data_IF_228064459799
#
_entry.id   IF_228064459799
#
_cell.length_a   1.000
_cell.length_b   1.000
_cell.length_c   1.000
_cell.angle_alpha   90.00
_cell.angle_beta   90.00
_cell.angle_gamma   90.00
#
_symmetry.space_group_name_H-M   'P 1'
#
loop_
_entity.id
_entity.type
_entity.pdbx_description
1 polymer ?
#
# COMPACT_ATOMS: atom_id res chain seq x y z
N UNK A 1 -11.41 23.92 -10.80
CA UNK A 1 -10.86 23.49 -9.57
C UNK A 1 -10.20 22.42 -9.57
N UNK A 2 -9.94 21.89 -8.41
CA UNK A 2 -9.59 20.49 -7.95
C UNK A 2 -10.28 19.51 -8.05
N UNK A 3 -11.84 19.83 -7.95
CA UNK A 3 -12.99 18.91 -8.03
C UNK A 3 -13.40 18.55 -9.53
N UNK A 4 -12.78 19.52 -10.42
CA UNK A 4 -12.58 19.53 -11.26
C UNK A 4 -12.10 18.69 -12.32
N UNK A 5 -10.50 18.71 -11.73
CA UNK A 5 -9.51 17.80 -11.82
C UNK A 5 -9.97 16.42 -11.46
N UNK A 6 -10.25 16.25 -10.37
CA UNK A 6 -11.17 14.64 -10.48
C UNK A 6 -12.01 14.08 -10.94
N UNK A 7 -13.18 14.86 -11.61
CA UNK A 7 -13.91 14.22 -12.79
C UNK A 7 -13.70 13.88 -13.81
N UNK A 8 -12.52 14.82 -13.81
CA UNK A 8 -11.52 14.49 -15.17
C UNK A 8 -10.76 13.37 -15.45
N UNK A 9 -10.15 13.44 -14.37
CA UNK A 9 -9.56 12.26 -13.86
C UNK A 9 -10.03 10.91 -13.90
N UNK A 10 -11.85 10.58 -14.22
CA UNK A 10 -12.07 9.33 -14.12
C UNK A 10 -12.55 8.60 -15.10
N UNK A 11 -12.09 9.36 -16.42
CA UNK A 11 -11.90 8.88 -17.38
C UNK A 11 -10.22 8.35 -17.67
N UNK A 12 -10.04 7.36 -18.00
CA UNK A 12 -8.22 6.59 -17.88
C UNK A 12 -7.54 7.19 -19.10
N UNK A 13 -8.41 7.56 -20.26
CA UNK A 13 -7.57 8.32 -21.67
C UNK A 13 -7.09 9.44 -20.58
N UNK A 14 -7.79 10.47 -19.92
CA UNK A 14 -7.44 11.79 -19.24
C UNK A 14 -6.35 11.56 -18.14
N UNK A 15 -6.38 10.45 -17.24
CA UNK A 15 -5.80 10.67 -16.55
C UNK A 15 -4.28 10.80 -16.81
N UNK A 16 -3.36 10.00 -17.74
CA UNK A 16 -2.17 9.97 -18.23
C UNK A 16 -2.22 11.86 -18.82
N UNK A 17 -3.02 12.29 -19.74
CA UNK A 17 -2.70 13.67 -20.32
C UNK A 17 -2.45 14.62 -18.98
N UNK A 18 -3.30 14.27 -17.87
CA UNK A 18 -2.75 15.04 -16.90
C UNK A 18 -1.81 15.23 -15.87
N UNK A 19 -1.58 13.86 -16.11
CA UNK A 19 0.25 13.74 -15.42
C UNK A 19 1.04 14.69 -16.56
N UNK A 20 0.95 13.96 -17.56
CA UNK A 20 1.68 15.06 -19.21
C UNK A 20 1.61 16.37 -18.73
N UNK A 21 0.81 16.76 -18.86
CA UNK A 21 0.15 18.61 -18.81
C UNK A 21 0.85 18.92 -17.25
N UNK A 22 1.99 18.14 -16.50
CA UNK A 22 2.27 18.76 -15.49
C UNK A 22 1.51 19.14 -14.38
N UNK A 23 0.39 18.92 -13.85
CA UNK A 23 -0.27 19.21 -13.30
C UNK A 23 0.46 18.27 -11.94
N UNK A 24 1.15 17.58 -11.52
CA UNK A 24 2.19 16.56 -10.39
C UNK A 24 2.33 17.66 -9.37
N UNK A 25 3.28 18.42 -10.09
CA UNK A 25 4.14 19.42 -9.33
C UNK A 25 3.25 20.20 -8.68
N UNK A 26 2.60 20.98 -8.94
CA UNK A 26 1.19 21.61 -8.60
C UNK A 26 0.22 21.21 -7.56
N UNK A 27 0.39 20.13 -7.77
CA UNK A 27 -0.60 19.50 -6.62
C UNK A 27 0.93 18.84 -5.53
N UNK A 28 1.79 18.61 -5.70
CA UNK A 28 2.42 18.51 -4.65
C UNK A 28 2.56 19.83 -4.08
N UNK A 29 3.44 21.00 -4.53
CA UNK A 29 3.59 22.53 -3.66
C UNK A 29 2.12 22.21 -3.37
N UNK A 30 0.77 21.95 -3.94
CA UNK A 30 -0.36 22.60 -2.79
C UNK A 30 -0.20 21.87 -1.73
N UNK A 31 -0.08 20.62 -1.49
CA UNK A 31 -0.06 19.84 -0.57
C UNK A 31 1.10 19.69 0.62
N UNK A 32 2.54 20.42 0.05
CA UNK A 32 3.55 20.86 1.31
C UNK A 32 3.13 22.35 1.98
N UNK A 33 1.83 22.94 1.48
CA UNK A 33 1.70 24.36 1.91
C UNK A 33 0.92 23.56 3.63
N UNK A 34 1.97 25.43 3.96
CA UNK A 34 1.65 24.70 5.76
C UNK A 34 0.03 24.92 6.19
N UNK A 35 -0.50 25.33 5.36
CA UNK A 35 -1.75 26.43 5.84
C UNK A 35 -2.84 25.89 4.95
N UNK A 36 -2.58 24.73 4.28
CA UNK A 36 -4.04 24.04 3.52
C UNK A 36 -5.01 24.09 4.74
N UNK A 37 -6.39 23.86 4.06
CA UNK A 37 -7.86 24.10 3.97
C UNK A 37 -7.80 22.68 4.22
N UNK A 38 -8.96 22.15 4.74
CA UNK A 38 -9.45 20.84 5.69
C UNK A 38 -10.02 20.56 4.23
N UNK A 39 -10.72 21.35 2.95
CA UNK A 39 -11.95 21.02 2.12
C UNK A 39 -10.92 20.67 0.95
N UNK A 40 -9.45 21.63 0.65
CA UNK A 40 -8.65 21.26 -0.20
C UNK A 40 -7.72 20.42 0.34
N UNK A 41 -7.59 19.89 1.48
CA UNK A 41 -6.66 18.66 1.71
C UNK A 41 -7.75 17.65 1.36
N UNK A 42 -8.89 17.31 1.02
CA UNK A 42 -9.37 16.10 1.08
C UNK A 42 -9.92 16.48 -0.43
N UNK A 43 -10.11 17.12 -0.99
CA UNK A 43 -10.21 17.28 -2.86
C UNK A 43 -8.71 16.77 -3.16
N UNK A 44 -7.70 17.31 -2.27
CA UNK A 44 -6.11 16.66 -3.17
C UNK A 44 -6.15 15.28 -3.13
N UNK A 45 -6.09 15.09 -1.63
CA UNK A 45 -6.00 13.32 -1.25
C UNK A 45 -7.16 12.41 -2.32
N UNK A 46 -8.34 12.94 -2.52
CA UNK A 46 -9.17 12.51 -3.67
C UNK A 46 -8.82 12.14 -4.81
N UNK A 47 -8.33 13.38 -5.69
CA UNK A 47 -7.45 13.71 -7.27
C UNK A 47 -5.97 12.83 -6.74
N UNK A 48 -5.30 12.73 -5.81
CA UNK A 48 -3.95 11.83 -5.80
C UNK A 48 -4.53 10.49 -6.19
N UNK A 49 -5.52 9.70 -5.29
CA UNK A 49 -6.20 8.57 -5.06
C UNK A 49 -6.25 8.21 -6.29
N UNK A 50 -7.37 8.94 -7.23
CA UNK A 50 -8.03 8.81 -8.29
C UNK A 50 -6.97 8.55 -9.57
N UNK A 51 -5.73 9.24 -9.01
CA UNK A 51 -4.69 9.61 -10.52
C UNK A 51 -3.65 8.54 -10.43
N UNK A 52 -3.41 8.12 -9.04
CA UNK A 52 -3.05 6.60 -8.75
C UNK A 52 -3.00 5.56 -8.87
N UNK A 53 -4.44 5.64 -9.71
CA UNK A 53 -4.94 4.37 -10.31
C UNK A 53 -4.20 4.02 -11.54
N UNK A 54 -3.67 4.50 -12.44
CA UNK A 54 -2.79 4.84 -13.51
C UNK A 54 -1.62 4.78 -13.31
N UNK A 55 -0.63 3.73 -13.94
CA UNK A 55 1.13 3.61 -13.89
C UNK A 55 2.04 4.85 -13.44
N UNK A 56 1.49 5.74 -14.78
CA UNK A 56 2.18 7.17 -15.12
C UNK A 56 1.99 7.72 -13.43
N UNK A 57 0.51 7.90 -13.09
CA UNK A 57 0.52 8.58 -11.33
C UNK A 57 1.10 7.71 -10.29
N UNK A 58 1.41 6.50 -10.41
CA UNK A 58 1.99 5.93 -9.48
C UNK A 58 3.38 6.03 -9.17
N UNK A 59 3.75 6.24 -10.02
CA UNK A 59 5.51 6.90 -10.22
C UNK A 59 5.57 7.85 -9.72
N UNK A 60 4.58 9.01 -10.36
CA UNK A 60 4.91 10.39 -10.40
C UNK A 60 4.44 10.91 -8.97
N UNK A 61 3.72 10.19 -8.03
CA UNK A 61 2.95 10.72 -7.26
C UNK A 61 4.17 10.08 -5.73
N UNK A 62 4.89 9.45 -6.03
CA UNK A 62 5.66 8.64 -4.92
C UNK A 62 6.40 10.04 -3.91
N UNK A 63 6.87 10.97 -4.39
CA UNK A 63 7.14 11.95 -3.81
C UNK A 63 6.60 12.14 -2.75
N UNK A 64 5.30 12.42 -2.81
CA UNK A 64 4.08 12.91 -1.83
C UNK A 64 3.78 11.43 -0.61
N UNK A 65 4.52 10.59 -0.85
CA UNK A 65 4.18 9.31 0.11
C UNK A 65 4.52 9.86 1.50
N UNK A 66 5.24 10.31 1.99
CA UNK A 66 5.63 10.78 3.31
C UNK A 66 4.70 11.84 4.07
N UNK A 67 4.32 12.67 3.17
CA UNK A 67 2.85 13.31 3.40
C UNK A 67 1.68 12.75 3.38
N UNK A 68 1.62 11.85 2.56
CA UNK A 68 0.20 11.08 2.37
C UNK A 68 0.01 10.43 3.68
N UNK A 69 0.87 9.85 4.27
CA UNK A 69 0.88 8.88 5.57
C UNK A 69 0.70 10.09 6.71
N UNK A 70 1.44 10.58 6.85
CA UNK A 70 1.15 12.07 7.79
C UNK A 70 -0.54 12.37 7.85
N UNK A 71 -1.12 12.59 6.48
CA UNK A 71 -2.69 12.94 6.20
C UNK A 71 -3.33 11.81 6.97
N UNK A 72 -3.11 10.38 6.93
CA UNK A 72 -3.53 9.13 7.62
C UNK A 72 -4.05 9.58 8.92
N UNK A 73 -3.34 10.42 9.50
CA UNK A 73 -3.71 10.89 11.10
C UNK A 73 -4.53 11.77 11.20
N UNK A 74 -5.09 12.59 10.45
CA UNK A 74 -6.16 13.89 10.39
C UNK A 74 -7.31 13.14 10.51
N UNK A 75 -8.06 14.14 12.00
CA UNK A 75 -9.27 14.11 12.25
C UNK A 75 -10.63 13.54 10.94
N UNK A 76 -10.19 13.90 10.19
CA UNK A 76 -10.93 13.51 8.77
C UNK A 76 -11.08 12.28 8.17
N UNK A 77 -12.05 11.82 8.50
CA UNK A 77 -11.86 10.54 8.14
C UNK A 77 -11.71 10.33 6.31
N UNK A 78 -12.31 11.02 5.66
CA UNK A 78 -12.92 11.07 4.50
C UNK A 78 -11.11 11.41 3.96
N UNK A 79 -10.33 12.13 4.14
CA UNK A 79 -9.17 12.86 4.35
C UNK A 79 -8.28 11.40 3.74
N UNK A 80 -8.37 10.84 5.53
CA UNK A 80 -7.10 9.63 5.93
C UNK A 80 -7.61 8.74 4.93
N UNK A 81 -9.11 8.38 4.82
CA UNK A 81 -9.02 6.87 4.07
C UNK A 81 -8.90 7.79 2.13
N UNK A 82 -8.88 8.49 1.81
CA UNK A 82 -8.29 8.77 0.73
C UNK A 82 -6.41 8.69 0.21
N UNK A 83 -6.05 9.62 1.69
CA UNK A 83 -4.60 9.69 1.58
C UNK A 83 -4.38 7.82 1.65
N UNK A 84 -5.20 7.05 2.30
CA UNK A 84 -4.33 5.70 2.64
C UNK A 84 -4.43 5.53 1.18
N UNK A 85 -5.82 5.30 0.53
CA UNK A 85 -6.00 4.32 -0.67
C UNK A 85 -5.34 5.15 -1.76
N UNK A 86 -4.58 6.25 -1.91
CA UNK A 86 -3.28 6.90 -2.46
C UNK A 86 -2.04 6.14 -2.40
N UNK A 87 -1.99 5.84 -1.11
CA UNK A 87 -0.73 5.09 -0.78
C UNK A 87 -0.84 3.62 -1.04
N UNK A 88 -1.71 3.03 -1.54
CA UNK A 88 -2.14 1.54 -1.50
C UNK A 88 -1.95 1.39 -3.38
N UNK A 89 -2.23 2.58 -3.76
CA UNK A 89 -2.50 2.84 -5.48
C UNK A 89 -0.61 2.78 -5.63
N UNK A 90 0.06 3.50 -5.34
CA UNK A 90 0.98 4.21 -5.34
C UNK A 90 2.16 3.02 -5.42
N UNK A 91 1.75 2.36 -3.85
CA UNK A 91 2.31 1.03 -3.74
C UNK A 91 2.03 -0.35 -4.76
N UNK A 92 0.78 -0.10 -5.39
CA UNK A 92 0.52 -1.24 -6.38
C UNK A 92 1.83 -1.01 -7.70
N UNK A 93 2.46 0.06 -7.84
CA UNK A 93 3.21 0.14 -8.86
C UNK A 93 5.25 0.13 -8.61
N UNK A 94 5.55 0.30 -7.60
CA UNK A 94 6.71 0.29 -7.06
C UNK A 94 7.12 -0.80 -7.33
N UNK A 95 8.75 -1.02 -8.23
CA UNK A 95 9.43 -1.74 -8.51
C UNK A 95 10.33 -1.87 -7.12
N UNK A 96 10.81 -0.44 -6.60
CA UNK A 96 11.92 0.16 -5.39
C UNK A 96 10.50 -0.01 -4.34
N UNK A 97 10.71 -0.66 -2.93
CA UNK A 97 9.92 -0.65 -1.83
C UNK A 97 10.46 0.01 -1.05
N UNK A 98 11.63 0.41 -1.25
CA UNK A 98 12.89 1.41 0.35
C UNK A 98 12.52 2.42 0.54
N UNK A 99 10.92 3.00 -0.29
CA UNK A 99 10.32 4.44 0.48
C UNK A 99 9.81 4.20 1.37
N UNK A 100 8.84 3.06 1.07
CA UNK A 100 8.11 2.17 2.12
C UNK A 100 8.37 1.66 3.32
N UNK A 101 9.61 0.94 3.17
CA UNK A 101 10.66 0.20 4.35
C UNK A 101 10.87 1.76 5.10
N UNK A 102 11.31 2.72 4.36
CA UNK A 102 11.53 3.85 5.40
C UNK A 102 10.73 4.21 6.15
N UNK A 103 9.31 4.41 5.66
CA UNK A 103 8.20 5.14 6.36
C UNK A 103 7.61 3.74 7.36
N UNK A 104 8.01 2.32 7.86
CA UNK A 104 7.36 1.63 8.19
C UNK A 104 6.32 2.00 8.90
N UNK A 105 7.06 2.61 10.59
CA UNK A 105 6.77 3.25 11.54
C UNK A 105 5.21 4.18 11.34
N UNK A 106 5.49 4.99 10.46
CA UNK A 106 4.45 5.84 10.23
C UNK A 106 2.93 4.61 9.32
N UNK A 107 3.59 4.03 8.37
CA UNK A 107 2.29 2.85 7.72
C UNK A 107 1.95 2.40 8.95
N UNK A 108 2.56 1.15 9.64
CA UNK A 108 1.74 0.35 10.87
C UNK A 108 1.08 1.06 11.51
N UNK A 109 1.85 2.51 11.93
CA UNK A 109 0.55 3.37 12.52
C UNK A 109 -0.95 3.28 12.32
N UNK A 110 -0.79 3.59 10.58
CA UNK A 110 -1.97 3.75 10.03
C UNK A 110 -2.73 2.39 9.89
N UNK A 111 -2.28 1.16 9.12
CA UNK A 111 -2.85 0.50 9.28
C UNK A 111 -3.47 -0.09 10.80
N UNK A 112 -2.69 -0.13 11.75
CA UNK A 112 -3.13 -0.09 13.01
C UNK A 112 -4.86 0.27 13.61
N UNK A 113 -4.65 1.45 12.84
CA UNK A 113 -5.77 2.45 13.36
C UNK A 113 -6.97 1.82 12.77
N UNK A 114 -6.73 1.74 11.61
CA UNK A 114 -7.95 1.46 10.32
C UNK A 114 -8.59 -0.05 10.39
N UNK A 115 -7.23 -1.33 10.71
CA UNK A 115 -7.81 -2.26 11.22
C UNK A 115 -8.73 -2.85 12.48
N UNK A 116 -8.12 -1.41 13.34
CA UNK A 116 -8.91 -1.72 14.69
C UNK A 116 -10.28 -0.96 14.89
N UNK A 117 -10.47 0.38 13.71
CA UNK A 117 -11.84 0.96 13.60
C UNK A 117 -12.88 0.09 13.48
N UNK A 118 -14.49 1.16 13.61
CA UNK A 118 -15.36 0.19 13.50
C UNK A 118 -16.07 0.44 11.87
N UNK A 119 -15.49 0.89 11.04
CA UNK A 119 -16.01 1.13 9.48
C UNK A 119 -15.28 -0.18 8.48
N UNK A 120 -16.16 -0.64 8.09
CA UNK A 120 -15.91 -1.60 6.86
C UNK A 120 -15.02 -1.45 5.90
N UNK A 121 -14.97 0.39 5.25
CA UNK A 121 -14.32 0.61 4.44
C UNK A 121 -12.91 1.11 4.84
N UNK A 122 -12.83 1.57 5.99
CA UNK A 122 -11.31 1.55 6.51
C UNK A 122 -10.41 0.07 6.31
N UNK A 123 -11.41 -0.91 6.85
CA UNK A 123 -10.81 -2.23 6.99
C UNK A 123 -10.20 -2.49 5.80
N UNK A 124 -11.32 -2.22 4.12
CA UNK A 124 -10.97 -2.91 3.27
C UNK A 124 -9.92 -1.90 2.49
N UNK A 125 -9.56 -0.69 2.32
CA UNK A 125 -8.54 -0.17 2.30
C UNK A 125 -7.28 -0.16 2.88
N UNK A 126 -7.27 -0.61 4.35
CA UNK A 126 -5.93 -1.48 5.01
C UNK A 126 -5.86 -2.44 4.57
N UNK A 127 -6.54 -3.65 4.93
CA UNK A 127 -6.37 -4.86 3.79
C UNK A 127 -6.11 -5.09 2.58
N UNK A 128 -6.43 -4.30 1.71
CA UNK A 128 -6.35 -4.15 0.33
C UNK A 128 -4.58 -3.28 0.55
N UNK A 129 -4.29 -2.39 1.12
CA UNK A 129 -2.56 -1.71 1.46
C UNK A 129 -1.99 -2.87 1.45
N UNK A 130 -2.09 -3.52 2.76
CA UNK A 130 -1.49 -4.68 3.19
C UNK A 130 -0.87 -6.12 1.90
N UNK A 131 -2.08 -5.86 1.32
CA UNK A 131 -2.09 -6.97 0.06
C UNK A 131 -1.02 -6.38 -0.91
N UNK A 132 -0.88 -5.43 -1.07
CA UNK A 132 0.05 -4.27 -2.09
C UNK A 132 1.30 -4.60 -1.60
N UNK A 133 1.50 -4.35 -0.57
CA UNK A 133 2.88 -4.38 0.28
C UNK A 133 3.22 -5.50 0.57
N UNK A 134 2.68 -6.59 0.55
CA UNK A 134 2.88 -7.83 0.76
C UNK A 134 3.58 -8.52 -0.95
N UNK A 135 3.48 -8.08 -1.58
CA UNK A 135 3.91 -8.43 -3.05
C UNK A 135 5.57 -7.81 -2.83
N UNK A 136 5.93 -7.43 -1.98
CA UNK A 136 7.88 -7.56 -1.00
C UNK A 136 7.93 -8.17 -0.53
N UNK A 137 8.84 -9.22 -0.52
CA UNK A 137 9.40 -9.83 0.07
C UNK A 137 9.68 -9.59 1.62
N UNK A 138 10.32 -8.36 1.36
CA UNK A 138 11.13 -7.85 2.87
C UNK A 138 9.77 -6.72 3.52
N UNK A 139 9.03 -6.14 2.87
CA UNK A 139 7.83 -5.69 3.58
C UNK A 139 6.64 -6.63 4.24
N UNK A 140 6.58 -7.85 3.27
CA UNK A 140 6.16 -8.72 4.00
C UNK A 140 6.56 -9.90 5.15
N UNK A 141 7.85 -9.57 5.48
CA UNK A 141 8.88 -10.32 6.30
C UNK A 141 8.70 -8.69 7.43
N UNK A 142 8.42 -8.01 7.18
CA UNK A 142 8.26 -6.70 8.08
C UNK A 142 6.90 -6.70 9.26
N UNK A 143 5.54 -7.10 7.81
CA UNK A 143 4.11 -7.17 8.67
C UNK A 143 4.29 -8.37 9.03
N UNK A 144 4.69 -9.63 9.10
CA UNK A 144 4.60 -11.11 9.45
C UNK A 144 5.33 -11.06 11.16
N UNK A 145 6.71 -10.44 11.08
CA UNK A 145 7.23 -9.95 12.10
C UNK A 145 6.57 -8.94 13.25
N UNK A 146 5.59 -8.07 12.86
CA UNK A 146 4.39 -7.07 13.38
C UNK A 146 3.55 -7.66 14.20
N UNK A 147 3.65 -8.49 14.95
CA UNK A 147 2.59 -9.15 15.95
C UNK A 147 1.48 -8.56 16.14
N UNK A 148 1.31 -7.07 16.59
CA UNK A 148 -0.12 -6.30 17.00
C UNK A 148 -0.61 -6.34 15.70
N UNK A 149 0.25 -5.99 14.48
CA UNK A 149 -0.36 -6.50 13.36
C UNK A 149 -0.99 -7.43 12.79
N UNK A 150 -0.17 -8.57 13.06
CA UNK A 150 -0.83 -9.63 12.39
C UNK A 150 -1.67 -10.51 13.67
N UNK A 151 -2.23 -9.84 14.80
CA UNK A 151 -3.14 -10.21 15.42
C UNK A 151 -4.44 -9.41 14.68
N UNK A 152 -3.99 -8.06 14.44
CA UNK A 152 -5.26 -7.29 13.78
C UNK A 152 -5.70 -7.74 12.25
N UNK A 153 -4.98 -8.62 11.68
CA UNK A 153 -5.22 -8.53 10.74
C UNK A 153 -6.28 -10.40 10.37
N UNK A 154 -5.61 -11.12 11.70
CA UNK A 154 -6.09 -12.49 11.39
C UNK A 154 -7.47 -12.46 12.53
N UNK A 155 -8.16 -11.65 13.62
CA UNK A 155 -9.01 -11.36 14.04
C UNK A 155 -10.37 -10.73 13.26
N UNK A 156 -9.76 -9.76 12.38
CA UNK A 156 -10.58 -9.33 11.04
C UNK A 156 -10.97 -10.47 9.94
N UNK A 157 -10.22 -11.09 9.88
CA UNK A 157 -10.12 -11.83 8.90
C UNK A 157 -11.56 -13.43 9.55
N UNK A 158 -11.30 -13.36 10.73
CA UNK A 158 -12.21 -14.35 11.25
C UNK A 158 -13.36 -13.55 11.79
N UNK A 159 -13.40 -12.52 12.25
CA UNK A 159 -15.10 -11.46 12.63
C UNK A 159 -15.93 -11.54 10.76
N UNK A 160 -15.02 -11.54 9.63
CA UNK A 160 -15.62 -11.18 8.47
C UNK A 160 -16.22 -12.89 7.61
N UNK A 161 -15.45 -13.79 8.18
CA UNK A 161 -15.56 -15.26 8.13
C UNK A 161 -16.81 -15.66 8.61
N UNK A 162 -17.24 -15.12 10.17
CA UNK A 162 -18.11 -15.51 10.81
C UNK A 162 -19.39 -15.04 10.37
N UNK A 163 -19.55 -13.31 10.23
CA UNK A 163 -20.43 -12.87 9.50
C UNK A 163 -20.88 -12.86 8.40
N UNK A 164 -20.17 -13.63 7.31
CA UNK A 164 -20.54 -14.55 5.67
C UNK A 164 -21.25 -15.46 6.31
N UNK A 165 -20.78 -16.56 7.11
CA UNK A 165 -21.65 -17.43 7.24
C UNK A 165 -22.83 -17.56 8.53
N UNK A 166 -23.16 -16.24 9.14
CA UNK A 166 -24.13 -16.00 9.84
C UNK A 166 -25.17 -15.12 8.56
N UNK A 167 -25.12 -15.46 7.44
CA UNK A 167 -25.52 -14.24 6.28
C UNK A 167 -26.36 -13.12 6.62
N UNK A 168 -25.42 -12.30 7.34
CA UNK A 168 -25.60 -11.03 7.97
C UNK A 168 -24.86 -10.02 6.74
N UNK A 169 -23.90 -10.36 6.23
CA UNK A 169 -23.38 -9.54 5.04
C UNK A 169 -23.09 -9.97 3.31
N UNK A 170 -24.49 -9.91 2.95
CA UNK A 170 -25.01 -10.33 1.78
C UNK A 170 -24.74 -8.69 1.08
N UNK A 171 -23.92 -8.08 1.20
CA UNK A 171 -23.57 -6.68 0.69
C UNK A 171 -22.23 -7.33 -0.20
N UNK A 172 -21.68 -6.47 -1.83
CA UNK A 172 -21.17 -6.78 -2.40
C UNK A 172 -19.74 -6.43 -1.89
N UNK A 173 -20.13 -5.34 -0.84
CA UNK A 173 -18.80 -4.63 -0.09
C UNK A 173 -18.07 -5.72 0.67
N UNK A 174 -19.23 -6.66 1.17
CA UNK A 174 -18.98 -7.57 2.86
C UNK A 174 -17.96 -8.83 1.69
N UNK A 175 -18.45 -8.96 0.89
CA UNK A 175 -17.72 -10.65 -0.31
C UNK A 175 -16.36 -9.80 -0.28
N UNK A 176 -16.90 -8.71 -1.53
CA UNK A 176 -15.23 -8.13 -1.43
C UNK A 176 -14.15 -8.35 -0.58
N UNK A 177 -14.33 -7.63 0.45
CA UNK A 177 -13.94 -7.21 1.89
C UNK A 177 -13.07 -8.82 2.15
N UNK A 178 -14.04 -10.23 2.34
CA UNK A 178 -13.89 -11.07 3.08
C UNK A 178 -12.64 -11.98 2.10
N UNK A 179 -12.47 -11.59 0.59
CA UNK A 179 -11.99 -11.99 -1.11
C UNK A 179 -10.94 -10.98 -0.26
N UNK A 180 -10.50 -10.04 -0.36
CA UNK A 180 -9.18 -9.46 0.64
C UNK A 180 -8.36 -9.86 1.32
N UNK A 181 -9.03 -10.14 2.36
CA UNK A 181 -8.41 -10.49 3.55
C UNK A 181 -8.55 -11.99 3.82
N UNK A 182 -8.93 -12.85 2.70
CA UNK A 182 -8.20 -13.95 2.10
C UNK A 182 -6.59 -14.13 1.83
N UNK A 183 -7.27 -13.20 0.49
CA UNK A 183 -6.01 -13.33 -0.29
C UNK A 183 -4.59 -12.84 0.55
N UNK A 184 -4.58 -11.94 1.17
CA UNK A 184 -4.05 -11.60 2.23
C UNK A 184 -2.98 -12.50 3.14
N UNK A 185 -3.92 -13.22 3.51
CA UNK A 185 -3.80 -14.58 4.52
C UNK A 185 -3.08 -15.23 3.72
N UNK A 186 -3.57 -15.87 2.61
CA UNK A 186 -2.69 -16.58 1.56
C UNK A 186 -1.35 -16.02 1.18
N UNK A 187 -1.51 -14.93 0.80
CA UNK A 187 0.17 -14.39 0.37
C UNK A 187 1.02 -14.06 1.30
N UNK A 188 0.19 -14.14 2.76
CA UNK A 188 1.52 -14.11 4.04
C UNK A 188 1.57 -15.26 4.14
N UNK A 189 1.30 -16.40 4.16
CA UNK A 189 1.80 -18.03 4.19
C UNK A 189 2.38 -18.70 3.21
N UNK A 190 2.57 -18.05 1.81
CA UNK A 190 3.32 -18.68 0.83
C UNK A 190 4.53 -18.33 1.82
N UNK A 191 5.19 -19.09 1.77
CA UNK A 191 7.32 -19.49 2.02
C UNK A 191 7.62 -18.62 0.99
N UNK A 192 8.45 -18.15 1.98
CA UNK A 192 9.22 -17.17 1.18
C UNK A 192 10.41 -18.23 0.96
N UNK A 193 10.23 -19.28 -0.36
CA UNK A 193 11.51 -20.18 -0.79
C UNK A 193 12.20 -19.55 -1.80
N UNK A 194 13.36 -18.27 -1.81
CA UNK A 194 14.26 -17.92 -2.10
C UNK A 194 15.58 -18.01 -1.59
N UNK A 195 15.82 -19.21 -1.06
CA UNK A 195 16.90 -19.79 -0.20
C UNK A 195 18.17 -20.45 -1.13
N UNK A 196 17.80 -20.16 -2.61
CA UNK A 196 18.34 -20.93 -3.40
C UNK A 196 19.36 -20.24 -4.95
N UNK A 197 19.80 -19.41 -4.42
CA UNK A 197 20.53 -18.76 -5.11
C UNK A 197 22.12 -17.98 -4.14
N UNK A 198 22.26 -18.88 -3.46
CA UNK A 198 24.41 -18.60 -3.77
C UNK A 198 24.85 -19.69 -2.60
N UNK A 199 24.88 -20.70 -3.71
CA UNK A 199 25.93 -21.68 -3.01
C UNK A 199 26.95 -22.22 -4.25
N UNK A 200 27.47 -21.77 -4.95
CA UNK A 200 28.50 -21.62 -6.06
C UNK A 200 29.62 -20.45 -5.77
N UNK A 201 31.03 -20.49 -5.20
CA UNK A 201 31.84 -21.45 -5.46
C UNK A 201 32.95 -21.41 -4.52
N UNK A 202 33.06 -22.13 -3.61
CA UNK A 202 34.66 -21.88 -2.79
C UNK A 202 35.30 -23.57 -3.36
N UNK A 203 35.94 -23.71 -4.32
CA UNK A 203 37.18 -24.65 -4.24
C UNK A 203 38.30 -24.80 -3.80
N UNK A 204 39.07 -24.98 -2.67
CA UNK A 204 40.69 -24.94 -2.95
C UNK A 204 41.20 -25.67 -3.46
N UNK A 205 42.64 -25.02 -4.55
CA UNK A 205 43.64 -26.39 -5.47
C UNK A 205 44.45 -25.51 -3.84
N UNK A 206 44.37 -26.78 -3.50
CA UNK A 206 45.86 -27.74 -2.95
C UNK A 206 45.72 -28.99 -2.97
N UNK A 207 46.71 -29.84 -4.30
CA UNK A 207 47.15 -30.78 -3.80
C UNK A 207 48.71 -31.25 -4.73
N UNK A 208 50.07 -31.18 -4.44
CA UNK A 208 51.21 -31.40 -4.66
C UNK A 208 51.21 -32.79 -5.37
N UNK A 209 51.63 -33.42 -6.33
CA UNK A 209 52.63 -34.25 -6.95
C UNK A 209 53.31 -34.17 -7.47
N UNK A 210 54.67 -34.33 -7.27
CA UNK A 210 55.61 -35.33 -8.07
C UNK A 210 56.40 -35.49 -9.80
N UNK A 211 56.95 -34.85 -9.82
CA UNK A 211 58.27 -35.60 -10.08
C UNK A 211 58.74 -35.96 -11.53
N UNK A 212 59.11 -36.12 -12.43
CA UNK A 212 60.32 -36.55 -13.25
C UNK A 212 61.36 -35.82 -13.80
N UNK A 213 62.77 -36.12 -13.85
CA UNK A 213 63.94 -35.92 -14.67
C UNK A 213 64.03 -35.48 -15.91
#
# INVERSE_FOLDING_TARGET
SISTLRNLALAEDHKTKIIEAGFVPKIQGLLDATDLNLGITSELTACIAVLGLCDAGKIAFLPCLRKLLLLTRLESIETAANAAAAIGNIASGLQDHAPLISEWDLINGYLSRFLASSSPNLHHIALWSLLQFAESPKLKSIILNTASLVTLIRGLAESYDTLHQMGTMDSPEARDMTQVASNLMEKLNESCDDSNLISIETSPSKDDDNGCD
#
